data_IF_343211510698
#
_entry.id   IF_343211510698
#
_cell.length_a   1.000
_cell.length_b   1.000
_cell.length_c   1.000
_cell.angle_alpha   90.00
_cell.angle_beta   90.00
_cell.angle_gamma   90.00
#
_symmetry.space_group_name_H-M   'P 1'
#
loop_
_entity.id
_entity.type
_entity.pdbx_description
1 polymer ?
#
# COMPACT_ATOMS: atom_id res chain seq x y z
N UNK A 1 14.44 14.50 -24.28
CA UNK A 1 14.49 13.32 -22.65
C UNK A 1 13.99 14.09 -21.92
N UNK A 2 13.03 13.23 -21.16
CA UNK A 2 12.41 14.05 -20.29
C UNK A 2 13.18 13.52 -18.79
N UNK A 3 13.87 14.67 -18.06
CA UNK A 3 14.60 14.06 -16.76
C UNK A 3 13.46 14.15 -15.64
N UNK A 4 13.88 12.58 -14.93
CA UNK A 4 12.62 12.17 -13.80
C UNK A 4 13.26 13.35 -12.65
N UNK A 5 12.79 13.97 -11.40
CA UNK A 5 12.71 14.88 -10.49
C UNK A 5 12.13 13.81 -9.55
N UNK A 6 12.76 13.73 -8.74
CA UNK A 6 12.23 13.43 -6.98
C UNK A 6 12.67 14.49 -5.95
N UNK A 7 11.80 14.82 -5.46
CA UNK A 7 11.69 15.36 -4.08
C UNK A 7 11.37 14.80 -3.00
N UNK A 8 12.22 15.26 -1.55
CA UNK A 8 12.68 14.72 -0.66
C UNK A 8 12.19 15.78 0.57
N UNK A 9 10.79 15.66 1.55
CA UNK A 9 10.58 16.83 2.64
C UNK A 9 10.22 15.59 3.48
N UNK A 10 10.48 16.46 4.93
CA UNK A 10 9.96 16.64 6.18
C UNK A 10 8.72 16.87 6.14
N UNK A 11 8.04 16.11 6.54
CA UNK A 11 6.71 16.60 7.26
C UNK A 11 6.37 16.88 8.74
N UNK A 12 5.23 17.44 8.82
CA UNK A 12 5.24 18.15 10.30
C UNK A 12 3.77 18.01 10.92
N UNK A 13 3.26 16.35 10.86
CA UNK A 13 1.62 16.08 11.65
C UNK A 13 1.06 16.62 12.48
N UNK A 14 0.24 16.96 12.68
CA UNK A 14 -0.63 16.83 13.88
C UNK A 14 -1.28 15.92 14.41
N UNK A 15 -2.11 16.00 15.80
CA UNK A 15 -1.82 14.59 16.27
C UNK A 15 -3.34 14.12 15.74
N UNK A 16 -4.34 14.26 14.95
CA UNK A 16 -4.95 13.67 14.20
C UNK A 16 -4.45 12.68 12.70
N UNK A 17 -3.97 13.77 12.34
CA UNK A 17 -2.59 13.25 11.32
C UNK A 17 -2.30 11.96 11.25
N UNK A 18 -1.04 12.22 12.94
CA UNK A 18 -0.45 11.25 12.89
C UNK A 18 -1.33 9.80 13.01
N UNK A 19 -2.35 9.76 13.74
CA UNK A 19 -3.58 8.87 13.96
C UNK A 19 -3.29 8.62 12.93
N UNK A 20 -3.85 9.34 11.61
CA UNK A 20 -4.46 8.46 10.01
C UNK A 20 -3.17 8.08 9.26
N UNK A 21 -2.17 8.59 9.57
CA UNK A 21 -0.81 7.64 9.28
C UNK A 21 -0.88 6.50 9.85
N UNK A 22 -0.98 6.33 11.17
CA UNK A 22 -0.71 5.08 11.37
C UNK A 22 -1.64 4.14 11.42
N UNK A 23 -3.01 4.48 11.45
CA UNK A 23 -4.10 3.65 10.82
C UNK A 23 -3.96 3.58 9.13
N UNK A 24 -3.12 4.33 8.12
CA UNK A 24 -2.55 3.74 6.97
C UNK A 24 -1.84 2.97 7.02
N UNK A 25 -0.92 3.25 7.66
CA UNK A 25 0.42 2.05 7.64
C UNK A 25 0.00 0.55 7.99
N UNK A 26 -1.03 0.45 9.20
CA UNK A 26 -1.40 -0.86 9.63
C UNK A 26 -2.13 -1.48 8.40
N UNK A 27 -3.10 -0.60 7.48
CA UNK A 27 -3.85 -1.02 6.63
C UNK A 27 -2.92 -1.77 5.35
N UNK A 28 -2.23 -0.95 5.05
CA UNK A 28 -1.45 -1.16 3.73
C UNK A 28 -0.39 -2.42 4.39
N UNK A 29 -0.08 -2.96 5.26
CA UNK A 29 0.44 -3.67 6.05
C UNK A 29 -0.56 -4.93 5.90
N UNK A 30 -1.11 -4.56 6.72
CA UNK A 30 -2.32 -6.04 6.73
C UNK A 30 -2.49 -6.13 5.26
N UNK A 31 -3.41 -5.60 4.10
CA UNK A 31 -3.97 -5.78 2.75
C UNK A 31 -2.10 -6.61 2.24
N UNK A 32 -1.36 -5.78 2.17
CA UNK A 32 0.12 -7.01 1.88
C UNK A 32 -0.05 -8.21 2.70
N UNK A 33 -0.03 -8.68 3.90
CA UNK A 33 0.65 -9.83 4.27
C UNK A 33 -1.03 -10.84 4.00
N UNK A 34 -2.28 -10.24 3.74
CA UNK A 34 -3.57 -10.88 3.83
C UNK A 34 -3.21 -11.82 2.29
N UNK A 35 -2.90 -10.67 1.40
CA UNK A 35 -2.68 -11.59 -0.30
C UNK A 35 -1.69 -12.09 -0.25
N UNK A 36 -0.62 -12.19 0.75
CA UNK A 36 0.27 -12.60 0.62
C UNK A 36 0.13 -14.11 1.25
N UNK A 37 -0.94 -14.65 2.19
CA UNK A 37 -1.15 -15.60 2.66
C UNK A 37 -2.20 -16.67 1.81
N UNK A 38 -3.21 -15.53 0.80
CA UNK A 38 -3.84 -15.91 0.03
C UNK A 38 -3.03 -16.49 -1.28
N UNK A 39 -2.28 -15.77 -1.55
CA UNK A 39 -1.54 -16.05 -2.54
C UNK A 39 -0.52 -17.60 -2.27
N UNK A 40 0.34 -17.76 -1.14
CA UNK A 40 0.59 -19.02 -0.73
C UNK A 40 -0.23 -20.28 -0.78
N UNK A 41 -1.31 -20.06 -0.32
CA UNK A 41 -2.28 -21.27 0.00
C UNK A 41 -2.21 -21.16 -0.86
N UNK A 42 -3.33 -20.72 -2.47
CA UNK A 42 -3.28 -20.77 -3.02
C UNK A 42 -2.24 -21.98 -4.16
N UNK A 43 -1.12 -21.64 -4.15
CA UNK A 43 -0.25 -22.22 -4.56
C UNK A 43 0.35 -23.72 -4.24
N UNK A 44 -0.31 -23.94 -2.36
CA UNK A 44 -0.06 -24.93 -1.87
C UNK A 44 -0.81 -25.71 -2.59
N UNK A 45 -2.29 -25.27 -2.63
CA UNK A 45 -3.83 -26.17 -2.93
C UNK A 45 -3.60 -26.72 -4.29
N UNK A 46 -3.37 -25.86 -5.41
CA UNK A 46 -3.32 -26.07 -7.39
C UNK A 46 -2.20 -25.38 -7.31
N UNK A 47 -1.26 -25.22 -7.26
CA UNK A 47 -0.05 -25.15 -7.75
C UNK A 47 0.09 -23.45 -8.89
N UNK A 48 -1.28 -22.67 -8.82
CA UNK A 48 -1.79 -21.58 -9.75
C UNK A 48 -1.36 -20.23 -8.71
N UNK A 49 -1.32 -19.11 -9.48
CA UNK A 49 -0.89 -17.54 -8.99
C UNK A 49 -2.61 -16.45 -9.12
N UNK A 50 -2.38 -16.20 -7.74
CA UNK A 50 -3.89 -15.28 -7.86
C UNK A 50 -2.87 -13.88 -8.43
N UNK A 51 -3.59 -13.08 -9.30
CA UNK A 51 -3.40 -11.95 -10.31
C UNK A 51 -3.49 -10.81 -9.20
N UNK A 52 -3.23 -10.01 -9.21
CA UNK A 52 -3.69 -8.22 -8.98
C UNK A 52 -4.81 -8.06 -9.05
N UNK A 53 -5.40 -8.25 -10.27
CA UNK A 53 -6.82 -8.04 -10.63
C UNK A 53 -7.83 -8.87 -9.66
N UNK A 54 -7.35 -10.19 -9.17
CA UNK A 54 -8.28 -10.46 -8.62
C UNK A 54 -8.26 -10.48 -7.03
N UNK A 55 -7.03 -10.37 -6.73
CA UNK A 55 -6.24 -9.34 -5.20
C UNK A 55 -7.46 -7.69 -5.25
N UNK A 56 -7.18 -7.43 -6.13
CA UNK A 56 -8.17 -6.13 -5.68
C UNK A 56 -9.12 -5.80 -5.86
N UNK A 57 -9.52 -6.76 -6.90
CA UNK A 57 -11.49 -7.12 -6.81
C UNK A 57 -12.00 -7.74 -5.21
N UNK A 58 -11.26 -8.75 -4.84
CA UNK A 58 -11.53 -9.03 -3.58
C UNK A 58 -11.56 -8.31 -2.43
N UNK A 59 -10.31 -7.53 -2.68
CA UNK A 59 -10.11 -6.22 -1.76
C UNK A 59 -11.29 -5.44 -1.47
N UNK A 60 -11.88 -5.07 -3.18
CA UNK A 60 -12.98 -4.51 -3.13
C UNK A 60 -14.20 -4.49 -2.51
N UNK A 61 -14.66 -6.15 -2.51
CA UNK A 61 -15.28 -6.67 -2.09
C UNK A 61 -15.03 -6.85 -0.23
N UNK A 62 -14.13 -7.18 0.26
CA UNK A 62 -13.66 -7.29 1.61
C UNK A 62 -14.18 -5.87 2.45
N UNK A 63 -13.54 -4.95 1.85
CA UNK A 63 -14.07 -3.54 2.49
C UNK A 63 -15.35 -3.45 3.09
N UNK A 64 -16.25 -3.94 1.81
CA UNK A 64 -17.98 -3.65 1.80
C UNK A 64 -18.55 -4.52 3.47
N UNK A 65 -17.65 -5.75 3.86
CA UNK A 65 -18.07 -5.94 4.93
C UNK A 65 -17.87 -5.45 6.34
N UNK A 66 -18.36 -5.77 7.64
CA UNK A 66 -18.19 -4.74 8.24
C UNK A 66 -16.59 -4.77 8.90
N UNK A 67 -16.38 -6.55 9.20
CA UNK A 67 -15.15 -6.87 9.87
C UNK A 67 -13.47 -5.61 9.14
N UNK A 68 -14.17 -5.53 8.00
CA UNK A 68 -13.14 -4.98 7.26
C UNK A 68 -13.28 -3.76 6.95
N UNK A 69 -14.27 -2.70 6.86
CA UNK A 69 -15.11 -1.52 7.29
C UNK A 69 -13.60 -0.36 7.51
N UNK A 70 -12.83 -0.46 8.23
CA UNK A 70 -11.91 0.13 8.81
C UNK A 70 -10.76 0.71 7.78
N UNK A 71 -10.77 -0.16 6.63
CA UNK A 71 -10.08 -0.29 5.77
C UNK A 71 -10.25 0.97 4.69
N UNK A 72 -11.39 1.76 4.50
CA UNK A 72 -12.34 2.95 4.23
C UNK A 72 -11.54 4.21 4.71
N UNK A 73 -11.30 3.99 5.87
CA UNK A 73 -10.16 5.13 6.26
C UNK A 73 -8.98 5.33 5.54
N UNK A 74 -8.33 4.28 5.17
CA UNK A 74 -7.38 4.80 4.18
C UNK A 74 -7.48 5.34 3.31
N UNK A 75 -6.30 5.59 2.25
CA UNK A 75 -6.17 5.87 0.64
C UNK A 75 -6.45 4.80 -0.03
N UNK A 76 -7.42 4.48 -0.41
CA UNK A 76 -7.97 3.38 -1.78
C UNK A 76 -6.68 3.13 -2.47
N UNK A 77 -5.76 3.84 -3.07
CA UNK A 77 -4.53 4.29 -3.87
C UNK A 77 -3.80 3.35 -2.96
N UNK A 78 -3.69 4.06 -1.87
CA UNK A 78 -2.22 3.44 -0.61
C UNK A 78 -2.43 1.53 -0.45
N UNK A 79 -4.11 1.11 -0.38
CA UNK A 79 -4.11 0.02 -0.38
C UNK A 79 -3.95 -0.69 -1.89
N UNK A 80 -4.37 -0.49 -2.99
CA UNK A 80 -4.08 -0.68 -3.90
C UNK A 80 -2.55 -1.06 -4.06
N UNK A 81 -1.70 0.39 -4.27
CA UNK A 81 0.21 -0.27 -4.13
C UNK A 81 0.38 -0.75 -3.65
N UNK A 82 -0.17 -1.53 -2.19
CA UNK A 82 0.11 -2.45 -1.40
C UNK A 82 0.15 -3.89 -2.32
N UNK A 83 -0.83 -3.97 -3.02
CA UNK A 83 -0.93 -5.01 -3.84
C UNK A 83 -0.21 -4.95 -4.87
N UNK A 84 0.12 -3.88 -5.38
CA UNK A 84 0.76 -3.89 -6.55
C UNK A 84 2.58 -4.03 -6.50
N UNK A 85 3.11 -3.88 -4.57
CA UNK A 85 4.31 -4.15 -4.63
C UNK A 85 4.33 -6.05 -3.98
N UNK A 86 3.06 -6.27 -3.77
CA UNK A 86 3.49 -7.84 -3.63
C UNK A 86 3.85 -8.22 -4.88
N UNK A 87 2.64 -8.37 -5.81
CA UNK A 87 2.70 -8.14 -7.52
C UNK A 87 4.30 -8.48 -8.17
N UNK A 88 4.76 -7.24 -7.85
CA UNK A 88 6.06 -7.02 -8.48
C UNK A 88 6.96 -7.73 -7.61
N UNK A 89 7.11 -7.93 -6.13
CA UNK A 89 7.89 -8.98 -5.22
C UNK A 89 7.64 -10.41 -5.68
N UNK A 90 6.88 -11.09 -6.40
CA UNK A 90 6.45 -11.85 -6.83
C UNK A 90 7.21 -12.24 -8.38
N UNK A 91 6.78 -10.87 -9.14
CA UNK A 91 7.68 -10.88 -10.44
C UNK A 91 8.95 -10.91 -10.75
N UNK A 92 9.85 -9.92 -9.64
CA UNK A 92 10.84 -9.87 -9.09
C UNK A 92 11.99 -11.43 -8.37
N UNK A 93 11.04 -12.14 -7.33
CA UNK A 93 11.18 -13.47 -7.41
C UNK A 93 11.24 -14.72 -8.16
N UNK A 94 10.84 -14.52 -9.53
CA UNK A 94 10.59 -15.43 -10.83
C UNK A 94 11.38 -15.34 -11.41
N UNK A 95 11.98 -13.41 -11.75
CA UNK A 95 13.01 -13.18 -12.61
C UNK A 95 14.38 -12.81 -12.31
N UNK A 96 14.21 -12.96 -10.87
CA UNK A 96 15.94 -12.56 -10.21
C UNK A 96 15.71 -13.59 -9.09
N UNK A 97 17.06 -14.52 -9.70
CA UNK A 97 16.96 -16.09 -8.94
C UNK A 97 17.46 -15.14 -7.37
N UNK A 98 18.14 -13.79 -7.19
CA UNK A 98 18.85 -13.27 -6.16
C UNK A 98 17.66 -12.82 -5.05
N UNK A 99 16.66 -12.42 -5.86
CA UNK A 99 15.74 -11.79 -4.83
C UNK A 99 14.85 -13.04 -4.29
N UNK A 100 15.21 -13.13 -2.95
CA UNK A 100 14.36 -14.02 -2.56
C UNK A 100 12.68 -13.96 -2.20
N UNK A 101 12.03 -15.10 -1.77
CA UNK A 101 10.31 -15.04 -1.39
C UNK A 101 9.80 -14.25 -0.72
N UNK A 102 8.89 -13.42 -1.67
CA UNK A 102 8.12 -12.42 -0.86
C UNK A 102 7.98 -12.64 0.99
N UNK A 103 7.83 -11.66 1.75
CA UNK A 103 7.75 -11.91 3.59
C UNK A 103 7.07 -11.32 3.87
N UNK A 104 6.32 -11.83 4.95
CA UNK A 104 5.37 -11.16 5.52
C UNK A 104 5.82 -9.79 6.59
N UNK A 105 4.69 -8.56 6.32
CA UNK A 105 5.43 -7.06 6.81
C UNK A 105 5.24 -7.66 8.60
N UNK A 106 5.88 -7.03 9.17
CA UNK A 106 6.08 -7.23 10.69
C UNK A 106 5.72 -5.96 11.47
N UNK A 107 4.83 -5.43 12.16
CA UNK A 107 4.94 -4.08 12.71
C UNK A 107 6.15 -3.34 13.27
N UNK A 108 6.94 -4.19 14.03
CA UNK A 108 8.54 -3.70 14.61
C UNK A 108 9.41 -3.27 13.75
N UNK A 109 9.45 -4.47 12.69
CA UNK A 109 10.84 -4.63 11.35
C UNK A 109 10.68 -3.98 10.54
N UNK A 110 9.32 -3.68 10.35
CA UNK A 110 9.32 -2.51 8.61
C UNK A 110 8.99 -1.28 8.87
N UNK A 111 9.70 -0.72 7.89
CA UNK A 111 9.29 1.00 7.84
C UNK A 111 7.90 1.18 7.96
N UNK A 112 7.52 2.00 8.73
CA UNK A 112 5.91 2.47 8.35
C UNK A 112 6.22 3.68 7.17
N UNK A 113 5.63 2.76 6.44
CA UNK A 113 5.42 4.09 4.92
C UNK A 113 4.28 3.34 4.00
N UNK A 114 3.06 3.82 3.47
CA UNK A 114 2.90 4.04 1.86
C UNK A 114 3.15 4.80 1.06
N UNK A 115 2.73 4.02 0.06
CA UNK A 115 3.11 5.00 -1.77
C UNK A 115 1.36 5.00 -2.39
N UNK A 116 1.27 6.29 -2.63
CA UNK A 116 0.22 6.63 -3.32
C UNK A 116 0.69 7.41 -4.65
N UNK A 117 -0.04 7.44 -5.62
CA UNK A 117 -0.11 8.34 -7.02
C UNK A 117 -1.17 9.48 -6.78
N UNK A 118 -0.21 10.70 -7.67
CA UNK A 118 -1.25 11.97 -7.84
C UNK A 118 -2.45 11.20 -8.98
N UNK A 119 -3.41 11.44 -8.68
CA UNK A 119 -4.32 11.50 -9.96
C UNK A 119 -5.54 12.31 -9.28
N UNK A 120 -5.49 13.35 -10.30
CA UNK A 120 -6.59 14.49 -10.79
C UNK A 120 -6.49 15.32 -9.81
N UNK A 121 -4.96 15.86 -9.58
CA UNK A 121 -4.51 16.61 -8.87
C UNK A 121 -4.87 16.52 -7.63
N UNK A 122 -4.54 15.06 -6.89
CA UNK A 122 -4.75 15.10 -5.73
C UNK A 122 -4.14 14.93 -4.20
N UNK A 123 -2.92 15.48 -4.71
CA UNK A 123 -1.36 15.80 -4.02
C UNK A 123 -0.79 17.05 -4.82
N UNK A 124 -0.96 17.88 -3.95
CA UNK A 124 -0.73 19.52 -4.50
C UNK A 124 0.61 19.52 -3.27
N UNK A 125 2.11 20.68 -3.79
CA UNK A 125 2.22 21.44 -2.91
C UNK A 125 1.73 22.84 -2.84
N UNK A 126 1.85 23.12 -2.06
CA UNK A 126 1.05 24.63 -1.70
C UNK A 126 1.43 25.63 -0.54
N UNK A 127 2.29 26.68 -0.89
CA UNK A 127 1.83 27.49 0.71
C UNK A 127 3.21 26.64 1.39
N UNK A 128 3.88 25.99 1.49
CA UNK A 128 4.50 24.95 2.06
C UNK A 128 4.12 23.57 3.07
N UNK A 129 2.72 23.69 2.44
CA UNK A 129 2.01 22.21 2.98
C UNK A 129 1.94 21.46 1.09
N UNK A 130 1.96 20.47 1.94
CA UNK A 130 1.67 18.94 1.14
C UNK A 130 0.24 18.69 1.41
N UNK A 131 -0.58 18.58 0.18
CA UNK A 131 -1.76 18.41 0.34
C UNK A 131 -1.86 16.58 0.12
N UNK A 132 -2.08 15.77 0.80
CA UNK A 132 -2.52 14.05 0.66
C UNK A 132 -3.60 13.64 1.19
N UNK A 133 -4.15 12.59 0.12
CA UNK A 133 -5.45 11.60 0.28
C UNK A 133 -5.66 11.17 1.67
N UNK A 134 -6.81 11.59 1.85
CA UNK A 134 -7.22 11.29 3.71
C UNK A 134 -6.86 12.24 4.50
N UNK A 135 -5.55 12.39 4.33
CA UNK A 135 -4.52 13.24 5.38
C UNK A 135 -4.63 14.12 5.45
N UNK A 136 -4.88 15.09 4.47
CA UNK A 136 -5.27 16.72 4.09
C UNK A 136 -3.87 17.58 4.01
N UNK A 137 -4.20 18.55 4.26
CA UNK A 137 -2.23 19.47 4.64
C UNK A 137 -2.13 18.78 5.59
N UNK A 138 -0.63 18.64 5.06
CA UNK A 138 0.26 18.39 5.61
C UNK A 138 1.62 19.77 5.84
N UNK A 139 2.05 20.48 6.77
CA UNK A 139 3.37 21.05 6.81
C UNK A 139 4.83 20.53 6.28
#
# INVERSE_FOLDING_TARGET
MVANRAYKFRIYPNDEQKILFAKTFGCVRMVYNHWLDRKIRQYEENKTNVTYTICAKEMAAMKKTEEYGFLKEADSIALQQSLRHLDTAFQNFFKQPKTGFPRFKLKKRNKNSYSTICINGNITLSNGYLRLPKIGQVR
#
